data_IF_020106414174
#
_entry.id   IF_020106414174
#
_cell.length_a   1.000
_cell.length_b   1.000
_cell.length_c   1.000
_cell.angle_alpha   90.00
_cell.angle_beta   90.00
_cell.angle_gamma   90.00
#
_symmetry.space_group_name_H-M   'P 1'
#
loop_
_entity.id
_entity.type
_entity.pdbx_description
1 polymer ?
#
# COMPACT_ATOMS: atom_id res chain seq x y z
N UNK A 1 5.14 -22.55 -5.86
CA UNK A 1 5.19 -21.24 -5.87
C UNK A 1 6.49 -20.65 -5.15
N UNK A 2 7.48 -19.58 -6.04
CA UNK A 2 8.15 -19.35 -4.53
C UNK A 2 7.44 -18.22 -3.47
N UNK A 3 8.25 -18.01 -2.54
CA UNK A 3 8.18 -17.27 -1.53
C UNK A 3 7.34 -15.73 -2.26
N UNK A 4 7.85 -15.14 -3.19
CA UNK A 4 8.00 -13.91 -4.26
C UNK A 4 7.15 -14.11 -4.92
N UNK A 5 6.59 -15.15 -5.37
CA UNK A 5 5.60 -15.25 -6.42
C UNK A 5 4.07 -15.07 -5.23
N UNK A 6 4.49 -16.15 -3.77
CA UNK A 6 3.37 -15.97 -3.31
C UNK A 6 2.92 -14.26 -3.05
N UNK A 7 4.26 -13.50 -2.08
CA UNK A 7 4.20 -12.14 -1.69
C UNK A 7 2.85 -11.31 -2.99
N UNK A 8 3.91 -11.10 -4.24
CA UNK A 8 2.76 -10.41 -5.19
C UNK A 8 1.70 -11.13 -5.43
N UNK A 9 1.20 -12.24 -5.54
CA UNK A 9 -0.38 -12.49 -5.65
C UNK A 9 -0.80 -11.74 -4.89
N UNK A 10 -0.70 -11.57 -3.21
CA UNK A 10 -1.58 -11.41 -1.85
C UNK A 10 -1.00 -9.59 -2.37
N UNK A 11 0.02 -9.27 -2.54
CA UNK A 11 0.00 -7.71 -2.44
C UNK A 11 -1.05 -7.10 -3.71
N UNK A 12 -0.79 -7.93 -5.01
CA UNK A 12 -1.44 -7.47 -5.52
C UNK A 12 -3.14 -7.35 -5.85
N UNK A 13 -3.51 -8.61 -4.96
CA UNK A 13 -5.15 -8.72 -4.90
C UNK A 13 -5.29 -7.85 -3.84
N UNK A 14 -4.66 -7.88 -2.56
CA UNK A 14 -4.60 -6.53 -1.69
C UNK A 14 -4.91 -5.20 -2.22
N UNK A 15 -4.25 -4.68 -2.97
CA UNK A 15 -3.95 -3.14 -3.88
C UNK A 15 -5.54 -3.31 -4.30
N UNK A 16 -5.61 -4.31 -5.54
CA UNK A 16 -7.29 -4.26 -6.31
C UNK A 16 -7.83 -4.27 -5.06
N UNK A 17 -8.36 -5.29 -3.85
CA UNK A 17 -9.38 -4.71 -2.81
C UNK A 17 -9.43 -3.59 -2.54
N UNK A 18 -8.44 -3.28 -1.51
CA UNK A 18 -8.71 -1.74 -1.44
C UNK A 18 -8.70 -0.33 -1.80
N UNK A 19 -8.48 -0.71 -3.61
CA UNK A 19 -8.50 0.47 -3.85
C UNK A 19 -10.08 0.67 -5.19
N UNK A 20 -10.24 -1.15 -5.21
CA UNK A 20 -11.65 -0.78 -6.30
C UNK A 20 -12.90 -0.07 -5.53
N UNK A 21 -12.54 0.36 -4.48
CA UNK A 21 -14.17 0.85 -3.94
C UNK A 21 -13.58 2.65 -4.63
N UNK A 22 -12.69 2.71 -4.09
CA UNK A 22 -12.31 4.23 -4.93
C UNK A 22 -12.67 4.45 -6.37
N UNK A 23 -13.64 3.80 -7.20
CA UNK A 23 -13.85 3.78 -8.39
C UNK A 23 -15.49 3.78 -7.99
N UNK A 24 -15.98 3.27 -7.43
CA UNK A 24 -17.27 3.07 -6.82
C UNK A 24 -18.07 4.29 -6.16
N UNK A 25 -17.15 4.14 -4.89
CA UNK A 25 -17.98 4.93 -3.70
C UNK A 25 -16.47 5.70 -3.26
N UNK A 26 -15.94 6.58 -4.40
CA UNK A 26 -14.50 7.42 -4.20
C UNK A 26 -14.64 8.36 -3.03
N UNK A 27 -16.01 9.18 -2.54
CA UNK A 27 -16.02 9.99 -1.51
C UNK A 27 -16.01 8.91 0.32
N UNK A 28 -16.95 8.26 0.00
CA UNK A 28 -17.44 7.12 1.14
C UNK A 28 -15.89 6.59 1.55
N UNK A 29 -15.16 6.03 0.41
CA UNK A 29 -13.76 5.50 0.91
C UNK A 29 -12.13 6.73 1.20
N UNK A 30 -12.59 8.02 1.06
CA UNK A 30 -11.94 8.59 1.18
C UNK A 30 -11.80 9.31 2.33
N UNK A 31 -13.24 9.11 2.98
CA UNK A 31 -13.69 9.51 4.35
C UNK A 31 -13.32 8.35 5.22
N UNK A 32 -13.55 6.82 4.42
CA UNK A 32 -13.02 6.09 5.62
C UNK A 32 -11.57 6.01 5.99
N UNK A 33 -10.94 6.34 4.57
CA UNK A 33 -9.16 6.51 4.82
C UNK A 33 -8.87 7.52 6.18
N UNK A 34 -9.32 8.73 5.72
CA UNK A 34 -9.28 10.14 6.61
C UNK A 34 -9.78 9.56 8.25
N UNK A 35 -10.97 8.66 8.27
CA UNK A 35 -11.31 8.29 10.09
C UNK A 35 -10.20 7.19 10.37
N UNK A 36 -9.23 6.45 9.43
CA UNK A 36 -8.52 5.45 9.71
C UNK A 36 -7.17 6.34 10.35
N UNK A 37 -6.99 7.64 10.07
CA UNK A 37 -5.77 8.48 10.32
C UNK A 37 -6.56 9.62 11.25
N UNK A 38 -7.27 9.47 11.99
CA UNK A 38 -7.94 10.71 12.76
C UNK A 38 -7.31 10.53 13.66
N UNK A 39 -6.39 9.53 14.24
CA UNK A 39 -5.91 10.05 15.75
C UNK A 39 -4.20 9.46 15.42
N UNK A 40 -3.31 9.47 16.54
CA UNK A 40 -2.07 9.25 16.34
C UNK A 40 -2.06 8.00 16.89
N UNK A 41 -2.61 7.41 17.75
CA UNK A 41 -2.57 5.96 17.76
C UNK A 41 -3.19 5.05 16.69
N UNK A 42 -4.27 5.31 15.98
CA UNK A 42 -4.14 4.85 14.88
C UNK A 42 -3.19 4.80 13.44
N UNK A 43 -2.98 6.20 13.65
CA UNK A 43 -1.40 6.19 12.67
C UNK A 43 -0.53 5.18 12.75
N UNK A 44 0.19 5.23 14.29
CA UNK A 44 0.81 3.75 14.79
C UNK A 44 0.31 2.76 14.34
N UNK A 45 -0.98 2.48 14.34
CA UNK A 45 -1.48 1.02 13.99
C UNK A 45 -1.33 1.39 12.42
N UNK A 46 -1.55 2.16 11.78
CA UNK A 46 -1.21 1.58 10.47
C UNK A 46 0.28 1.54 10.27
N UNK A 47 1.14 1.91 11.17
CA UNK A 47 2.51 1.95 10.70
C UNK A 47 2.56 0.11 11.40
N UNK A 48 2.29 -0.51 12.22
CA UNK A 48 2.58 -1.84 12.43
C UNK A 48 2.21 -2.50 11.54
N UNK A 49 0.81 -2.20 10.35
CA UNK A 49 0.59 -2.92 9.34
C UNK A 49 1.69 -2.41 7.85
N UNK A 50 1.59 -1.69 7.70
CA UNK A 50 2.96 -1.39 6.84
C UNK A 50 4.66 -1.95 6.97
N UNK A 51 4.33 -2.10 8.56
CA UNK A 51 6.26 -3.07 8.92
C UNK A 51 5.70 -4.11 8.27
N UNK A 52 4.32 -4.76 8.62
CA UNK A 52 4.48 -6.55 8.23
C UNK A 52 4.21 -6.52 6.65
N UNK A 53 3.95 -5.59 6.20
CA UNK A 53 4.14 -5.95 4.28
C UNK A 53 5.44 -5.72 4.18
N UNK A 54 5.97 -4.52 4.53
CA UNK A 54 7.16 -4.12 4.31
C UNK A 54 8.56 -5.40 4.92
N UNK A 55 8.45 -6.04 5.65
CA UNK A 55 9.05 -7.07 6.19
C UNK A 55 8.60 -8.10 5.76
N UNK A 56 7.59 -8.49 5.31
CA UNK A 56 7.32 -9.71 4.38
C UNK A 56 7.92 -9.56 3.32
N UNK A 57 7.76 -8.62 2.27
CA UNK A 57 8.90 -7.84 0.92
C UNK A 57 9.79 -8.44 0.86
N UNK A 58 10.22 -7.91 2.31
CA UNK A 58 12.16 -8.01 2.00
C UNK A 58 11.94 -9.95 2.21
N UNK A 59 11.74 -10.41 3.07
CA UNK A 59 11.72 -11.47 3.27
C UNK A 59 11.43 -12.58 1.99
N UNK A 60 10.64 -12.55 1.50
CA UNK A 60 10.14 -13.01 0.29
C UNK A 60 11.41 -12.87 -0.68
N UNK A 61 11.77 -11.46 -0.62
CA UNK A 61 12.86 -10.92 -2.11
C UNK A 61 14.46 -11.50 -1.79
N UNK A 62 14.39 -11.67 -0.25
CA UNK A 62 16.08 -11.96 -0.13
C UNK A 62 16.72 -12.76 -0.58
N UNK A 63 15.75 -14.51 -0.39
CA UNK A 63 16.75 -15.51 -1.58
C UNK A 63 16.69 -15.47 -2.95
N UNK A 64 16.10 -14.70 -3.72
CA UNK A 64 15.34 -14.37 -5.31
C UNK A 64 17.00 -12.92 -5.80
N UNK A 65 17.70 -13.35 -6.48
CA UNK A 65 18.86 -12.75 -7.40
C UNK A 65 17.96 -12.04 -8.71
N UNK A 66 16.73 -12.20 -8.68
CA UNK A 66 15.91 -11.98 -10.16
C UNK A 66 15.79 -10.00 -9.98
N UNK A 67 15.54 -9.61 -10.77
CA UNK A 67 15.68 -8.09 -11.18
C UNK A 67 13.99 -7.37 -10.40
N UNK A 68 13.17 -8.22 -10.57
CA UNK A 68 11.97 -8.01 -9.77
C UNK A 68 11.99 -8.37 -8.20
N UNK A 69 12.93 -8.93 -7.30
CA UNK A 69 12.99 -9.37 -5.66
C UNK A 69 13.70 -8.17 -5.46
N UNK A 70 14.87 -7.85 -6.19
CA UNK A 70 15.33 -6.48 -6.12
C UNK A 70 14.67 -5.63 -5.58
N UNK A 71 13.44 -4.84 -7.02
CA UNK A 71 12.44 -4.01 -6.78
C UNK A 71 11.48 -4.28 -5.46
N UNK A 72 11.00 -5.35 -5.30
CA UNK A 72 9.62 -5.53 -4.56
C UNK A 72 10.94 -5.15 -2.97
N UNK A 73 12.18 -6.17 -3.06
CA UNK A 73 13.12 -5.73 -1.57
C UNK A 73 13.43 -4.06 -0.93
N UNK A 74 13.51 -3.32 -2.29
CA UNK A 74 14.03 -2.27 -2.35
C UNK A 74 12.27 -1.03 -1.73
N UNK A 75 11.16 -1.69 -2.58
CA UNK A 75 9.83 -1.04 -1.81
C UNK A 75 9.30 -1.62 0.07
N UNK A 76 9.55 -2.66 0.04
CA UNK A 76 9.77 -3.02 1.35
C UNK A 76 10.92 -1.87 2.34
N UNK A 77 11.83 -1.80 1.81
CA UNK A 77 12.97 -1.13 2.66
C UNK A 77 11.72 0.55 3.00
N UNK A 78 11.50 0.75 1.59
CA UNK A 78 10.35 2.05 1.68
C UNK A 78 9.46 2.33 2.59
N UNK A 79 8.81 1.25 2.49
CA UNK A 79 7.39 0.76 3.34
C UNK A 79 8.13 1.08 4.90
N UNK A 80 9.11 0.30 5.20
CA UNK A 80 9.54 0.63 7.13
C UNK A 80 9.73 2.06 6.87
N UNK A 81 10.60 2.75 5.97
CA UNK A 81 11.10 4.47 6.20
C UNK A 81 9.48 4.65 6.62
N UNK A 82 8.63 4.32 5.91
CA UNK A 82 7.27 5.37 6.04
C UNK A 82 7.06 5.16 7.17
N UNK A 83 6.76 3.54 7.25
CA UNK A 83 6.10 3.37 9.15
C UNK A 83 6.90 4.03 10.00
N UNK A 84 8.50 4.02 9.35
CA UNK A 84 9.42 4.85 10.61
C UNK A 84 8.63 6.27 11.07
N UNK A 85 8.39 6.85 10.36
CA UNK A 85 7.92 8.26 9.81
C UNK A 85 6.50 8.15 10.27
N UNK A 86 5.60 7.87 10.31
CA UNK A 86 4.28 7.38 10.88
C UNK A 86 4.51 6.86 12.63
N UNK A 87 5.58 6.60 13.17
CA UNK A 87 5.29 6.09 14.75
C UNK A 87 5.77 7.12 15.10
N UNK A 88 7.01 7.51 14.62
CA UNK A 88 8.21 8.50 15.47
C UNK A 88 7.34 10.24 15.35
N UNK A 89 7.05 10.54 14.04
CA UNK A 89 5.77 12.05 13.74
C UNK A 89 4.60 11.76 13.36
N UNK A 90 3.75 11.09 14.16
CA UNK A 90 2.01 10.74 13.84
C UNK A 90 1.71 11.76 13.35
N UNK A 91 1.59 12.93 14.40
CA UNK A 91 1.02 14.23 13.74
C UNK A 91 1.17 14.98 12.50
N UNK A 92 2.62 14.92 12.44
CA UNK A 92 2.94 15.41 11.12
C UNK A 92 2.18 14.81 9.75
N UNK A 93 2.68 12.93 10.02
CA UNK A 93 2.30 12.29 8.72
C UNK A 93 1.15 12.40 8.69
N UNK A 94 -0.60 12.58 9.44
CA UNK A 94 -1.43 12.91 9.69
C UNK A 94 -2.04 14.01 8.99
N UNK A 95 -1.42 15.30 9.24
CA UNK A 95 -1.60 16.58 8.65
C UNK A 95 -1.13 15.98 6.50
N UNK A 96 -0.02 16.11 6.65
CA UNK A 96 0.34 15.15 5.03
C UNK A 96 -0.70 14.08 4.73
N UNK A 97 -1.22 13.38 5.22
CA UNK A 97 -2.33 12.33 4.53
C UNK A 97 -3.44 13.40 4.67
N UNK A 98 -4.13 13.99 5.45
CA UNK A 98 -4.92 14.78 5.83
C UNK A 98 -5.18 15.72 4.32
N UNK A 99 -4.00 16.45 4.14
CA UNK A 99 -4.07 17.31 3.26
C UNK A 99 -3.81 17.21 1.92
N UNK A 100 -2.80 15.58 1.37
CA UNK A 100 -3.22 14.93 0.18
C UNK A 100 -4.36 14.24 0.09
N UNK A 101 -4.72 13.95 0.99
CA UNK A 101 -6.49 12.82 0.64
C UNK A 101 -7.36 14.08 0.38
N UNK A 102 -7.37 15.15 1.05
CA UNK A 102 -7.98 16.26 1.01
C UNK A 102 -7.86 17.05 -0.12
N UNK A 103 -6.99 17.25 -0.91
CA UNK A 103 -6.77 17.64 -2.38
C UNK A 103 -7.54 16.94 -3.46
N UNK A 104 -7.75 15.72 -3.43
CA UNK A 104 -7.89 15.12 -4.46
C UNK A 104 -9.74 14.81 -4.51
N UNK A 105 -9.68 15.64 -5.81
CA UNK A 105 -11.33 15.69 -6.85
C UNK A 105 -11.10 14.05 -6.59
N UNK A 106 -12.94 13.55 -6.78
CA UNK A 106 -13.85 12.84 -7.17
C UNK A 106 -13.33 11.51 -8.59
N UNK A 107 -12.94 12.62 -9.58
CA UNK A 107 -12.34 12.33 -10.88
C UNK A 107 -11.25 11.57 -10.91
N UNK A 108 -10.30 12.48 -10.02
CA UNK A 108 -8.86 12.03 -9.97
C UNK A 108 -8.86 10.62 -8.33
N UNK A 109 -9.79 10.97 -7.62
CA UNK A 109 -9.93 9.52 -6.86
C UNK A 109 -9.95 8.33 -8.18
N UNK A 110 -11.30 8.28 -8.75
CA UNK A 110 -11.67 7.54 -9.49
C UNK A 110 -10.40 6.87 -10.36
N UNK A 111 -9.94 7.69 -11.09
CA UNK A 111 -8.81 7.40 -11.53
C UNK A 111 -7.90 6.74 -11.12
N UNK A 112 -7.36 7.00 -9.77
CA UNK A 112 -6.19 6.65 -9.04
C UNK A 112 -6.41 5.13 -8.36
N UNK A 113 -7.83 5.05 -8.40
CA UNK A 113 -8.54 3.18 -7.70
C UNK A 113 -8.53 2.51 -9.10
N UNK A 114 -8.81 3.34 -10.38
CA UNK A 114 -8.71 2.11 -11.80
C UNK A 114 -7.21 1.94 -12.14
N UNK A 115 -6.61 3.04 -11.85
CA UNK A 115 -4.41 2.79 -12.25
C UNK A 115 -4.68 1.44 -11.11
N UNK A 116 -4.57 1.98 -9.76
CA UNK A 116 -4.48 0.59 -8.65
C UNK A 116 -5.01 -0.65 -8.96
N UNK A 117 -5.73 -0.60 -9.61
CA UNK A 117 -7.25 -2.07 -10.10
C UNK A 117 -5.94 -2.87 -10.68
N UNK A 118 -6.07 -2.21 -12.01
CA UNK A 118 -5.21 -2.56 -13.13
C UNK A 118 -3.86 -2.86 -12.68
N UNK A 119 -3.06 -2.19 -12.67
CA UNK A 119 -1.66 -2.55 -11.49
C UNK A 119 -2.20 -3.37 -10.53
N UNK A 120 -2.72 -3.97 -9.74
CA UNK A 120 -2.77 -4.70 -8.54
C UNK A 120 -3.08 -6.15 -9.17
N UNK A 121 -3.82 -6.30 -10.49
CA UNK A 121 -4.43 -7.15 -10.81
C UNK A 121 -2.82 -7.82 -11.75
N UNK A 122 -2.71 -6.50 -12.82
CA UNK A 122 -0.60 -7.18 -13.05
C UNK A 122 0.05 -7.73 -12.07
N UNK A 123 -0.02 -7.11 -11.30
CA UNK A 123 1.32 -7.66 -10.15
C UNK A 123 1.04 -9.36 -9.93
N UNK A 124 -0.74 -9.72 -9.24
CA UNK A 124 -0.84 -10.64 -9.18
C UNK A 124 -1.07 -11.85 -10.13
N UNK A 125 -1.08 -11.03 -11.72
CA UNK A 125 -0.98 -12.11 -12.54
C UNK A 125 0.66 -12.60 -13.10
N UNK A 126 1.55 -11.09 -12.44
CA UNK A 126 3.09 -11.99 -12.91
C UNK A 126 3.41 -13.03 -11.71
N UNK A 127 2.84 -13.07 -10.53
CA UNK A 127 3.10 -13.76 -9.17
C UNK A 127 2.29 -15.10 -9.54
N UNK A 128 0.89 -15.15 -10.37
CA UNK A 128 0.93 -16.52 -10.65
C UNK A 128 1.68 -17.37 -11.95
N UNK A 129 2.38 -16.30 -13.03
CA UNK A 129 3.16 -16.84 -13.90
C UNK A 129 4.64 -17.06 -13.24
N UNK A 130 4.93 -16.67 -11.94
CA UNK A 130 6.36 -17.08 -12.01
C UNK A 130 6.19 -18.62 -10.79
#
# INVERSE_FOLDING_TARGET
MSPLALVLVVIGLLIAASRAPLIVAPEGTRSLYLKLMETDGRMRGLAVLIILLGGVMIWASAPESTAVANIVYWLGLLMLAIATFFILLPGQARRLATTTWGSFSTGVLRGLGLIALIFGLLVAAYGLNL
#
